data_IF_351062702615
#
_entry.id   IF_351062702615
#
_cell.length_a   1.000
_cell.length_b   1.000
_cell.length_c   1.000
_cell.angle_alpha   90.00
_cell.angle_beta   90.00
_cell.angle_gamma   90.00
#
_symmetry.space_group_name_H-M   'P 1'
#
loop_
_entity.id
_entity.type
_entity.pdbx_description
1 polymer ?
#
# COMPACT_ATOMS: atom_id res chain seq x y z
N UNK A 1 17.38 6.36 24.07
CA UNK A 1 16.08 6.25 23.52
C UNK A 1 15.39 6.83 22.72
N UNK A 2 14.96 6.71 21.55
CA UNK A 2 14.45 7.59 20.53
C UNK A 2 13.06 8.35 21.57
N UNK A 3 13.03 9.55 21.78
CA UNK A 3 11.71 10.37 21.98
C UNK A 3 10.40 9.61 21.35
N UNK A 4 9.51 9.97 22.21
CA UNK A 4 7.89 9.68 21.65
C UNK A 4 8.46 10.43 19.71
N UNK A 5 7.59 9.74 19.03
CA UNK A 5 7.34 9.91 17.34
C UNK A 5 6.54 11.08 17.83
N UNK A 6 6.88 12.06 16.77
CA UNK A 6 5.40 13.26 16.90
C UNK A 6 4.40 13.02 16.22
N UNK A 7 3.13 13.10 16.72
CA UNK A 7 1.97 13.15 16.20
C UNK A 7 2.20 12.91 14.69
N UNK A 8 1.13 12.91 13.84
CA UNK A 8 1.48 12.94 12.66
C UNK A 8 0.55 14.46 12.28
N UNK A 9 -0.05 14.57 12.79
CA UNK A 9 -0.51 16.38 12.75
C UNK A 9 0.14 17.43 13.27
N UNK A 10 1.00 17.08 14.22
CA UNK A 10 1.86 18.12 15.27
C UNK A 10 3.29 17.66 14.21
N UNK A 11 3.68 18.09 12.76
CA UNK A 11 5.42 18.54 12.51
C UNK A 11 4.92 19.79 11.82
N UNK A 12 6.29 20.29 11.61
CA UNK A 12 6.87 21.49 10.74
C UNK A 12 7.01 20.59 9.54
N UNK A 13 6.97 21.48 8.29
CA UNK A 13 6.80 21.35 6.57
C UNK A 13 5.55 22.01 6.48
N UNK A 14 5.51 21.40 5.02
CA UNK A 14 4.38 22.01 4.32
C UNK A 14 4.11 20.84 3.58
N UNK A 15 2.28 20.99 3.47
CA UNK A 15 1.48 19.99 2.45
C UNK A 15 0.71 20.61 1.68
N UNK A 16 0.84 19.76 0.10
CA UNK A 16 0.28 20.64 -0.91
C UNK A 16 -1.10 20.01 -1.08
N UNK A 17 -2.11 20.85 -0.65
CA UNK A 17 -3.79 21.09 -0.32
C UNK A 17 -4.24 21.59 -1.81
N UNK A 18 -5.34 20.69 -2.32
CA UNK A 18 -5.69 21.63 -3.61
C UNK A 18 -5.05 22.90 -4.17
N UNK A 19 -3.97 22.85 -4.71
CA UNK A 19 -2.99 23.59 -5.96
C UNK A 19 -2.09 24.33 -4.62
N UNK A 20 -2.23 24.75 -3.53
CA UNK A 20 -1.22 25.14 -2.84
C UNK A 20 -0.45 24.79 -1.37
N UNK A 21 0.63 24.93 -0.97
CA UNK A 21 0.97 24.71 -0.07
C UNK A 21 1.00 25.30 1.17
N UNK A 22 0.42 24.69 1.83
CA UNK A 22 0.09 25.01 3.20
C UNK A 22 0.94 24.69 4.18
N UNK A 23 0.94 25.10 5.52
CA UNK A 23 1.37 24.90 6.78
C UNK A 23 1.08 23.96 7.00
N UNK A 24 1.98 22.21 7.72
CA UNK A 24 1.60 21.31 8.37
C UNK A 24 0.20 21.33 8.99
N UNK A 25 0.41 21.90 9.81
CA UNK A 25 -0.92 22.44 10.78
C UNK A 25 -1.68 23.25 10.60
N UNK A 26 -1.82 23.70 9.20
CA UNK A 26 -3.05 24.36 8.83
C UNK A 26 -4.14 23.09 7.92
N UNK A 27 -3.28 22.29 7.28
CA UNK A 27 -4.21 21.40 6.50
C UNK A 27 -4.73 20.44 7.24
N UNK A 28 -6.11 21.16 7.08
CA UNK A 28 -7.40 20.54 7.81
C UNK A 28 -8.75 20.12 7.07
N UNK A 29 -9.51 19.15 7.27
CA UNK A 29 -10.80 19.02 6.73
C UNK A 29 -11.98 19.38 7.71
N UNK A 30 -12.93 19.71 7.30
CA UNK A 30 -14.47 20.00 7.90
C UNK A 30 -14.51 18.51 8.55
N UNK A 31 -15.18 17.87 9.62
CA UNK A 31 -16.20 17.38 10.28
C UNK A 31 -16.82 16.39 9.17
N UNK A 32 -17.65 17.25 8.42
CA UNK A 32 -18.55 16.86 7.86
C UNK A 32 -18.39 16.35 6.45
N UNK A 33 -17.14 16.48 6.10
CA UNK A 33 -16.61 16.15 4.47
C UNK A 33 -17.47 14.46 4.38
N UNK A 34 -17.76 14.26 3.10
CA UNK A 34 -18.38 13.24 3.02
C UNK A 34 -17.63 11.55 3.11
N UNK A 35 -16.16 11.99 2.42
CA UNK A 35 -15.40 10.74 2.72
C UNK A 35 -14.98 10.29 3.96
N UNK A 36 -14.86 10.89 5.14
CA UNK A 36 -15.02 10.70 6.46
C UNK A 36 -15.93 9.82 7.07
N UNK A 37 -17.65 10.23 6.49
CA UNK A 37 -18.44 9.31 6.36
C UNK A 37 -18.75 8.24 6.17
N UNK A 38 -18.30 7.74 4.70
CA UNK A 38 -18.78 6.89 3.58
C UNK A 38 -17.58 5.97 3.08
N UNK A 39 -16.11 6.36 3.77
CA UNK A 39 -15.39 5.64 3.75
C UNK A 39 -14.19 5.75 2.00
N UNK A 40 -15.62 6.79 1.00
CA UNK A 40 -14.91 6.75 -0.22
C UNK A 40 -13.63 7.98 -0.89
N UNK A 41 -13.04 7.87 0.49
CA UNK A 41 -11.06 8.57 -0.64
C UNK A 41 -10.68 7.57 -1.09
N UNK A 42 -9.85 7.71 -2.01
CA UNK A 42 -8.57 6.99 -2.02
C UNK A 42 -7.46 7.94 -1.95
N UNK A 43 -6.11 6.88 -1.70
CA UNK A 43 -4.74 7.04 -1.11
C UNK A 43 -3.85 6.41 -1.98
N UNK A 44 -2.13 7.12 -1.91
CA UNK A 44 -1.62 6.31 -2.80
C UNK A 44 -0.53 6.14 -1.28
N UNK A 45 0.47 5.58 -1.90
CA UNK A 45 1.94 5.82 -1.02
C UNK A 45 3.00 5.16 -1.79
N UNK A 46 3.73 6.24 -1.49
CA UNK A 46 5.12 6.21 -1.98
C UNK A 46 6.16 6.54 -1.47
N UNK A 47 7.37 5.75 -1.91
CA UNK A 47 8.94 6.00 -1.54
C UNK A 47 9.70 6.95 -2.39
N UNK A 48 10.54 7.69 -0.79
CA UNK A 48 11.34 8.74 -1.51
C UNK A 48 12.74 7.92 -1.34
N UNK A 49 13.63 7.55 -2.57
CA UNK A 49 14.84 7.54 -2.11
C UNK A 49 16.14 8.33 -2.97
N UNK A 50 16.86 8.64 -2.22
CA UNK A 50 17.76 9.99 -2.86
C UNK A 50 17.30 11.00 -3.46
N UNK A 51 16.10 11.85 -2.80
CA UNK A 51 15.60 12.75 -2.99
C UNK A 51 14.34 12.65 -4.15
N UNK A 52 14.35 11.31 -4.69
CA UNK A 52 13.49 10.94 -5.72
C UNK A 52 12.40 10.00 -5.37
N UNK A 53 11.44 10.19 -5.97
CA UNK A 53 10.24 9.39 -5.35
C UNK A 53 9.80 8.20 -7.10
N UNK A 54 9.90 7.06 -6.49
CA UNK A 54 10.47 5.61 -6.69
C UNK A 54 8.97 5.31 -7.67
N UNK A 55 8.93 5.05 -8.64
CA UNK A 55 7.38 5.00 -9.88
C UNK A 55 6.54 6.14 -9.59
N UNK A 56 6.90 7.15 -9.59
CA UNK A 56 6.03 8.36 -9.50
C UNK A 56 4.64 8.24 -10.04
N UNK A 57 5.06 8.40 -11.45
CA UNK A 57 3.92 8.33 -12.36
C UNK A 57 2.97 7.07 -12.43
N UNK A 58 3.28 6.23 -12.45
CA UNK A 58 2.46 5.07 -12.49
C UNK A 58 1.77 5.23 -10.70
N UNK A 59 2.43 5.61 -9.20
CA UNK A 59 1.64 5.88 -8.43
C UNK A 59 0.10 7.39 -9.05
N UNK A 60 0.39 8.10 -9.27
CA UNK A 60 -0.07 9.33 -9.49
C UNK A 60 -1.51 8.45 -10.48
N UNK A 61 -1.08 7.79 -11.94
CA UNK A 61 -1.85 7.24 -12.83
C UNK A 61 -2.78 6.30 -11.77
N UNK A 62 -2.59 5.19 -10.72
CA UNK A 62 -3.18 4.65 -9.97
C UNK A 62 -3.81 5.25 -9.19
N UNK A 63 -3.92 6.66 -8.21
CA UNK A 63 -4.26 7.40 -7.91
C UNK A 63 -5.82 8.08 -8.72
N UNK A 64 -5.83 8.44 -9.70
CA UNK A 64 -6.88 8.23 -10.68
C UNK A 64 -7.66 7.48 -11.06
N UNK A 65 -6.94 6.50 -11.43
CA UNK A 65 -7.48 4.92 -11.59
C UNK A 65 -8.95 4.40 -10.11
N UNK A 66 -7.91 4.84 -9.31
CA UNK A 66 -8.69 4.57 -7.89
C UNK A 66 -10.26 5.10 -7.70
N UNK A 67 -9.63 6.69 -7.77
CA UNK A 67 -10.92 7.66 -7.88
C UNK A 67 -12.02 7.59 -8.82
N UNK A 68 -11.77 6.96 -10.12
CA UNK A 68 -12.43 6.80 -11.40
C UNK A 68 -13.49 5.53 -11.29
N UNK A 69 -12.60 4.55 -10.22
CA UNK A 69 -13.18 3.28 -9.91
C UNK A 69 -14.59 3.99 -8.50
N UNK A 70 -14.29 4.62 -8.01
CA UNK A 70 -15.64 5.16 -7.03
C UNK A 70 -15.95 6.38 -7.65
N UNK A 71 -16.51 6.16 -8.82
CA UNK A 71 -16.94 7.31 -9.76
C UNK A 71 -17.07 8.69 -9.60
N UNK A 72 -15.75 9.07 -9.63
CA UNK A 72 -15.38 10.80 -9.56
C UNK A 72 -13.71 10.76 -9.98
N UNK A 73 -14.10 11.95 -10.96
CA UNK A 73 -12.19 12.34 -11.42
C UNK A 73 -11.83 13.03 -10.36
N UNK A 74 -10.89 13.15 -10.69
CA UNK A 74 -9.68 14.23 -9.43
C UNK A 74 -9.67 15.48 -10.27
N UNK A 75 -9.33 16.93 -10.26
CA UNK A 75 -9.61 18.13 -10.66
C UNK A 75 -7.98 18.03 -10.99
N UNK A 76 -7.23 17.18 -10.69
CA UNK A 76 -5.57 17.08 -11.60
C UNK A 76 -5.24 15.92 -12.39
N UNK A 77 -4.40 16.56 -13.70
CA UNK A 77 -3.52 15.43 -14.06
C UNK A 77 -3.07 14.93 -13.35
N UNK A 78 -2.18 13.71 -14.23
CA UNK A 78 -1.26 13.04 -13.73
C UNK A 78 -0.11 13.77 -13.63
N UNK A 79 0.15 14.61 -14.42
CA UNK A 79 1.73 15.38 -14.81
C UNK A 79 1.32 16.82 -13.91
N UNK A 80 0.83 17.30 -13.31
CA UNK A 80 0.00 18.02 -11.94
C UNK A 80 0.39 17.43 -10.68
N UNK A 81 -0.26 15.86 -10.64
CA UNK A 81 -0.04 15.49 -9.48
C UNK A 81 1.57 15.12 -9.17
N UNK A 82 2.50 14.83 -10.22
CA UNK A 82 4.01 14.42 -10.22
C UNK A 82 4.98 15.75 -9.98
N UNK A 83 4.04 17.10 -10.51
CA UNK A 83 4.72 18.24 -9.98
C UNK A 83 4.21 18.64 -8.81
N UNK A 84 3.31 18.66 -8.08
CA UNK A 84 3.08 18.93 -7.14
C UNK A 84 3.93 18.06 -5.94
N UNK A 85 3.88 16.48 -6.27
CA UNK A 85 4.46 15.92 -5.27
C UNK A 85 5.94 16.20 -5.42
N UNK A 86 6.42 16.33 -6.57
CA UNK A 86 8.05 16.73 -6.51
C UNK A 86 8.49 18.02 -5.60
N UNK A 87 7.68 19.07 -5.65
CA UNK A 87 7.76 20.35 -4.90
C UNK A 87 7.29 20.40 -3.37
N UNK A 88 6.43 19.31 -3.02
CA UNK A 88 6.07 18.91 -1.43
C UNK A 88 7.58 18.12 -0.89
N UNK A 89 7.82 17.19 -1.90
CA UNK A 89 9.02 16.47 -1.60
C UNK A 89 10.61 17.67 -1.18
N UNK A 90 10.89 18.54 -2.45
CA UNK A 90 12.13 19.31 -2.33
C UNK A 90 11.61 20.19 -1.07
N UNK A 91 10.51 20.77 -0.75
CA UNK A 91 10.12 22.26 0.00
C UNK A 91 10.49 21.51 1.75
N UNK A 92 9.96 20.05 1.51
CA UNK A 92 10.19 19.63 3.05
C UNK A 92 11.29 19.16 3.25
N UNK A 93 12.71 19.17 1.65
CA UNK A 93 13.92 18.58 1.83
C UNK A 93 14.72 16.78 2.09
N UNK A 94 13.64 16.41 1.72
CA UNK A 94 13.60 15.08 2.20
C UNK A 94 14.49 14.34 0.95
N UNK A 95 15.38 13.68 1.70
CA UNK A 95 16.39 12.47 0.79
C UNK A 95 15.61 11.22 0.62
N UNK A 96 15.23 10.43 1.89
CA UNK A 96 14.44 9.40 2.33
C UNK A 96 12.99 9.87 3.11
N UNK A 97 12.21 9.04 2.73
CA UNK A 97 10.62 9.18 2.94
C UNK A 97 9.58 8.62 2.80
N UNK A 98 8.59 9.21 2.96
CA UNK A 98 6.95 8.41 2.55
C UNK A 98 6.41 9.44 1.91
N UNK A 99 5.61 9.36 0.83
CA UNK A 99 4.65 10.29 0.59
C UNK A 99 3.24 9.92 0.66
N UNK A 100 2.20 10.40 1.11
CA UNK A 100 0.96 9.90 1.13
C UNK A 100 0.06 10.95 0.44
N UNK A 101 -0.56 10.95 -0.97
CA UNK A 101 -1.41 11.05 -1.86
C UNK A 101 -2.64 11.16 -1.14
N UNK A 102 -3.71 11.58 -0.96
CA UNK A 102 -5.41 11.71 -0.84
C UNK A 102 -6.03 12.24 -1.44
N UNK A 103 -7.24 11.50 -1.88
CA UNK A 103 -8.19 12.49 -2.70
C UNK A 103 -9.50 11.97 -2.19
N UNK A 104 -10.56 12.92 -2.05
CA UNK A 104 -11.80 12.74 -1.06
C UNK A 104 -12.60 13.66 -1.56
N UNK A 105 -14.04 13.29 -1.31
CA UNK A 105 -15.22 14.09 -1.35
C UNK A 105 -15.36 15.01 -0.20
N UNK A 106 -15.60 16.20 -0.67
CA UNK A 106 -15.97 17.41 0.42
C UNK A 106 -17.17 17.43 0.94
N UNK A 107 -17.40 18.58 1.83
CA UNK A 107 -18.87 18.39 2.74
C UNK A 107 -19.64 19.43 2.19
N UNK A 108 -19.93 20.05 0.81
CA UNK A 108 -21.43 20.02 0.32
C UNK A 108 -22.57 19.73 0.55
N UNK A 109 -22.43 18.13 1.01
CA UNK A 109 -23.96 17.42 0.81
C UNK A 109 -23.76 16.66 1.95
N UNK A 110 -25.10 16.28 2.74
CA UNK A 110 -24.44 15.02 3.57
C UNK A 110 -25.68 14.09 3.32
N UNK A 111 -25.04 12.61 3.38
CA UNK A 111 -26.22 11.45 2.85
C UNK A 111 -25.37 10.28 1.90
N UNK A 112 -26.12 9.51 1.39
CA UNK A 112 -25.01 8.31 0.91
C UNK A 112 -24.51 8.96 -0.58
N UNK A 113 -25.89 9.71 -1.34
CA UNK A 113 -25.12 10.23 -2.09
C UNK A 113 -24.07 11.03 -2.50
N UNK A 114 -22.96 11.10 -2.99
CA UNK A 114 -21.93 12.06 -3.47
C UNK A 114 -21.95 12.83 -4.28
N UNK A 115 -23.30 13.39 -4.84
CA UNK A 115 -23.39 13.89 -6.14
C UNK A 115 -23.69 15.36 -5.39
N UNK A 116 -23.15 15.93 -6.15
CA UNK A 116 -22.76 18.00 -5.62
C UNK A 116 -21.47 18.31 -4.70
N UNK A 117 -20.71 16.84 -4.62
CA UNK A 117 -19.33 17.22 -3.39
C UNK A 117 -18.63 17.60 -4.45
N UNK A 118 -17.66 18.77 -3.97
CA UNK A 118 -16.29 19.28 -4.47
C UNK A 118 -15.38 17.88 -4.29
N UNK A 119 -14.54 17.90 -5.41
CA UNK A 119 -13.30 16.83 -5.20
C UNK A 119 -11.81 17.50 -4.27
N UNK A 120 -11.33 17.29 -3.44
CA UNK A 120 -9.90 17.46 -2.60
C UNK A 120 -8.86 16.71 -2.61
N UNK A 121 -7.83 17.30 -2.76
CA UNK A 121 -6.50 16.29 -2.69
C UNK A 121 -5.39 17.52 -2.65
N UNK A 122 -5.09 16.28 -1.19
CA UNK A 122 -3.47 16.76 -0.16
C UNK A 122 -2.47 15.80 -0.98
N UNK A 123 -1.26 16.28 -0.56
CA UNK A 123 -0.12 15.41 -0.63
C UNK A 123 0.51 15.71 0.30
N UNK A 124 1.17 14.82 1.14
CA UNK A 124 2.12 15.28 2.38
C UNK A 124 3.45 13.93 1.69
N UNK A 125 4.21 14.66 2.40
CA UNK A 125 5.82 14.28 2.45
C UNK A 125 6.64 14.16 3.38
N UNK A 126 6.74 12.87 4.32
CA UNK A 126 7.77 12.96 5.64
C UNK A 126 8.56 12.25 5.35
N UNK A 127 9.53 12.35 6.55
CA UNK A 127 10.43 11.34 6.87
C UNK A 127 9.92 10.17 7.33
N UNK A 128 10.46 8.49 6.79
CA UNK A 128 9.75 7.39 6.81
C UNK A 128 10.99 6.23 7.10
N UNK A 129 11.40 5.44 8.32
CA UNK A 129 12.34 4.50 8.33
C UNK A 129 11.88 3.01 7.80
N UNK A 130 12.15 1.95 8.27
CA UNK A 130 12.00 0.91 8.16
C UNK A 130 10.90 0.09 8.14
N UNK A 131 9.72 -0.19 7.32
CA UNK A 131 8.68 -0.71 7.94
C UNK A 131 8.36 -1.57 9.47
N UNK A 132 8.82 -2.62 9.36
CA UNK A 132 9.13 -3.40 9.94
C UNK A 132 10.19 -3.38 10.90
N UNK A 133 11.04 -2.74 10.65
CA UNK A 133 12.69 -3.05 11.43
C UNK A 133 13.29 -4.51 11.67
N UNK A 134 12.40 -5.30 10.60
CA UNK A 134 12.98 -7.17 11.17
C UNK A 134 13.32 -7.79 9.83
N UNK A 135 14.57 -8.21 9.89
CA UNK A 135 14.49 -9.18 8.13
C UNK A 135 13.53 -10.23 7.83
N UNK A 136 13.25 -10.94 8.93
CA UNK A 136 11.86 -11.42 8.73
C UNK A 136 10.46 -11.30 9.74
N UNK A 137 9.16 -11.89 9.63
CA UNK A 137 8.34 -11.27 9.92
C UNK A 137 7.36 -12.23 10.05
N UNK A 138 6.40 -12.40 10.82
CA UNK A 138 5.81 -13.88 11.47
C UNK A 138 4.48 -12.84 10.98
N UNK A 139 3.53 -13.85 10.61
CA UNK A 139 2.03 -13.85 10.28
C UNK A 139 0.81 -14.62 10.36
N UNK A 140 -0.15 -14.11 11.25
CA UNK A 140 -1.40 -14.99 11.39
C UNK A 140 -2.17 -14.92 10.20
N UNK A 141 -3.05 -15.81 9.67
CA UNK A 141 -4.55 -16.32 9.23
C UNK A 141 -5.35 -15.19 10.04
N UNK A 142 -5.88 -14.21 8.88
CA UNK A 142 -6.93 -13.59 9.38
C UNK A 142 -8.12 -14.76 9.46
N UNK A 143 -9.06 -13.58 10.30
CA UNK A 143 -10.50 -13.96 10.20
C UNK A 143 -11.71 -13.22 8.81
N UNK A 144 -11.09 -12.03 8.87
CA UNK A 144 -11.27 -11.34 7.73
C UNK A 144 -10.91 -11.21 6.46
N UNK A 145 -11.99 -11.35 5.54
CA UNK A 145 -11.92 -11.80 4.40
C UNK A 145 -11.61 -10.61 3.18
N UNK A 146 -10.83 -10.58 2.23
CA UNK A 146 -10.92 -9.74 1.41
C UNK A 146 -12.87 -9.70 0.54
N UNK A 147 -13.08 -8.48 0.60
CA UNK A 147 -14.31 -8.76 -0.24
C UNK A 147 -14.75 -9.17 -1.59
N UNK A 148 -15.84 -9.77 -2.25
CA UNK A 148 -15.82 -10.10 -3.50
C UNK A 148 -15.79 -8.91 -4.61
N UNK A 149 -15.03 -8.75 -6.07
CA UNK A 149 -14.91 -7.88 -6.56
C UNK A 149 -16.82 -7.09 -6.70
N UNK A 150 -17.77 -7.70 -6.80
CA UNK A 150 -19.50 -7.64 -6.64
C UNK A 150 -19.79 -6.94 -5.78
N UNK A 151 -18.75 -7.26 -4.61
CA UNK A 151 -19.27 -6.03 -3.60
C UNK A 151 -18.88 -4.73 -2.95
N UNK A 152 -17.80 -4.77 -3.85
CA UNK A 152 -16.85 -3.56 -3.92
C UNK A 152 -15.56 -3.90 -4.88
N UNK A 153 -15.04 -2.52 -4.95
CA UNK A 153 -13.99 -1.98 -6.38
C UNK A 153 -12.19 -2.63 -5.88
N UNK A 154 -12.52 -3.95 -5.62
CA UNK A 154 -11.31 -4.62 -4.86
C UNK A 154 -9.76 -4.18 -5.51
N UNK A 155 -10.00 -3.30 -7.01
CA UNK A 155 -8.72 -3.02 -7.62
C UNK A 155 -8.79 -1.28 -7.22
N UNK A 156 -9.72 -0.63 -6.60
CA UNK A 156 -8.94 0.31 -6.14
C UNK A 156 -8.31 0.88 -4.66
N UNK A 157 -7.76 1.47 -4.40
CA UNK A 157 -6.92 2.35 -3.16
C UNK A 157 -8.23 2.72 -2.42
N UNK A 158 -9.07 2.74 -2.46
CA UNK A 158 -9.89 3.15 -1.37
C UNK A 158 -9.88 2.85 -0.02
N UNK A 159 -10.11 3.96 0.73
CA UNK A 159 -10.30 3.77 2.39
C UNK A 159 -10.96 2.91 2.75
N UNK A 160 -12.18 3.37 2.45
CA UNK A 160 -13.17 1.56 2.73
C UNK A 160 -12.84 0.40 2.73
N UNK A 161 -11.75 0.24 1.91
CA UNK A 161 -11.09 -1.48 2.02
C UNK A 161 -10.45 -1.61 2.90
N UNK A 162 -9.73 -0.50 3.39
CA UNK A 162 -9.07 -0.63 4.69
C UNK A 162 -9.48 -1.03 6.09
N UNK A 163 -10.64 -0.93 6.38
CA UNK A 163 -11.59 -1.43 7.56
C UNK A 163 -11.06 -2.62 7.87
N UNK A 164 -11.69 -3.74 7.23
CA UNK A 164 -11.05 -5.23 7.60
C UNK A 164 -9.71 -5.48 7.72
N UNK A 165 -8.57 -4.41 7.05
CA UNK A 165 -7.27 -4.55 6.60
C UNK A 165 -6.64 -3.95 8.64
N UNK A 166 -6.94 -2.94 8.51
CA UNK A 166 -7.20 -2.48 10.17
C UNK A 166 -7.16 -3.41 11.14
N UNK A 167 -8.31 -3.72 11.06
CA UNK A 167 -9.06 -4.97 12.04
C UNK A 167 -8.13 -6.18 11.96
N UNK A 168 -7.91 -6.65 11.03
CA UNK A 168 -7.12 -8.00 10.94
C UNK A 168 -5.58 -7.70 11.34
N UNK A 169 -5.06 -6.30 11.80
CA UNK A 169 -3.80 -5.84 11.82
C UNK A 169 -3.72 -5.92 13.57
N UNK A 170 -4.55 -5.07 13.88
CA UNK A 170 -4.34 -4.93 15.20
C UNK A 170 -4.54 -6.41 15.88
N UNK A 171 -5.86 -7.36 15.46
CA UNK A 171 -5.86 -8.70 15.77
C UNK A 171 -4.42 -9.40 15.84
N UNK A 172 -3.89 -9.16 14.94
CA UNK A 172 -2.34 -9.59 14.51
C UNK A 172 -1.30 -9.17 15.46
N UNK A 173 -1.19 -8.08 15.59
CA UNK A 173 -1.00 -7.17 16.48
C UNK A 173 -0.96 -7.74 18.03
N UNK A 174 -2.17 -7.31 18.64
CA UNK A 174 -2.64 -8.26 19.90
C UNK A 174 -1.91 -9.56 20.21
N UNK A 175 -1.90 -10.45 19.35
CA UNK A 175 -1.82 -11.75 18.51
C UNK A 175 -0.19 -12.09 19.01
N UNK A 176 1.01 -10.90 19.17
CA UNK A 176 2.46 -11.05 18.82
C UNK A 176 3.11 -10.83 17.65
N UNK A 177 2.23 -10.66 16.48
CA UNK A 177 2.77 -11.08 15.32
C UNK A 177 2.91 -10.04 14.43
N UNK A 178 3.56 -9.52 13.84
CA UNK A 178 3.48 -8.49 12.42
C UNK A 178 2.43 -8.07 11.96
N UNK A 179 1.76 -9.11 11.34
CA UNK A 179 0.88 -8.63 10.15
C UNK A 179 0.09 -9.78 10.02
N UNK A 180 -1.51 -9.91 9.31
CA UNK A 180 -1.93 -10.72 8.89
C UNK A 180 -2.24 -10.96 7.63
N UNK A 181 -2.59 -12.29 7.40
CA UNK A 181 -2.92 -12.94 5.66
C UNK A 181 -4.11 -13.32 5.56
N UNK A 182 -4.30 -12.37 4.80
CA UNK A 182 -5.47 -12.74 4.47
C UNK A 182 -6.41 -13.77 3.58
N UNK A 183 -7.50 -14.06 3.19
CA UNK A 183 -8.05 -14.98 2.61
C UNK A 183 -8.66 -13.98 1.75
N UNK A 184 -9.31 -14.30 0.58
CA UNK A 184 -10.86 -13.79 -0.08
C UNK A 184 -12.03 -14.19 -0.15
N UNK A 185 -13.20 -13.79 -0.05
CA UNK A 185 -14.57 -14.45 0.15
C UNK A 185 -14.60 -15.68 -0.55
N UNK A 186 -13.97 -16.33 -1.45
CA UNK A 186 -14.02 -17.34 -1.83
C UNK A 186 -13.36 -18.68 -1.12
N UNK A 187 -12.26 -18.12 -0.24
CA UNK A 187 -11.22 -19.20 1.05
C UNK A 187 -9.95 -19.13 0.02
N UNK A 188 -9.82 -18.43 -0.91
CA UNK A 188 -7.88 -18.60 -1.44
C UNK A 188 -6.93 -17.61 -0.88
N UNK A 189 -5.86 -17.94 -0.69
CA UNK A 189 -5.31 -16.74 -0.50
C UNK A 189 -5.02 -15.41 -1.39
N UNK A 190 -4.83 -14.80 -0.71
CA UNK A 190 -5.12 -13.28 -1.17
C UNK A 190 -4.00 -12.06 -0.65
N UNK A 191 -4.22 -11.42 -0.03
CA UNK A 191 -2.47 -10.34 0.38
C UNK A 191 -2.39 -10.29 2.24
N UNK A 192 -1.74 -9.87 2.53
CA UNK A 192 -1.53 -9.38 3.62
C UNK A 192 -2.09 -7.91 3.66
N UNK A 193 -2.20 -7.79 5.06
CA UNK A 193 -3.06 -6.21 5.62
C UNK A 193 -3.35 -5.18 5.00
N UNK A 194 -1.72 -4.79 3.96
CA UNK A 194 -1.13 -3.88 3.43
C UNK A 194 -0.07 -3.68 2.29
N UNK A 195 0.65 -6.01 2.14
CA UNK A 195 1.15 -6.25 0.70
C UNK A 195 0.54 -7.43 0.53
N UNK A 196 1.14 -7.35 -0.95
CA UNK A 196 0.83 -8.35 -1.71
C UNK A 196 1.81 -9.60 -1.06
N UNK A 197 1.35 -10.48 -1.68
CA UNK A 197 1.58 -12.38 -1.04
C UNK A 197 2.85 -12.79 -2.62
N UNK A 198 3.77 -13.13 -2.35
CA UNK A 198 4.47 -14.30 -2.92
C UNK A 198 4.91 -15.26 -2.11
N UNK A 199 4.42 -16.75 -3.18
CA UNK A 199 5.23 -18.12 -2.75
C UNK A 199 6.37 -18.56 -3.68
N UNK A 200 7.57 -18.90 -3.30
CA UNK A 200 8.75 -19.71 -3.99
C UNK A 200 7.78 -21.69 -3.62
N UNK A 201 7.74 -22.00 -4.98
CA UNK A 201 6.76 -23.12 -5.12
C UNK A 201 7.63 -24.13 -6.21
N UNK A 202 8.84 -24.96 -5.95
CA UNK A 202 9.76 -25.68 -6.75
C UNK A 202 10.63 -24.93 -7.60
N UNK A 203 10.71 -23.49 -7.00
CA UNK A 203 11.67 -23.06 -7.70
C UNK A 203 11.13 -22.02 -8.84
N UNK A 204 10.02 -21.52 -8.44
CA UNK A 204 8.95 -20.64 -9.44
C UNK A 204 8.42 -19.69 -8.90
N UNK A 205 7.97 -18.56 -8.88
CA UNK A 205 7.69 -17.79 -8.27
C UNK A 205 5.90 -17.71 -8.39
N UNK A 206 5.18 -17.71 -7.52
CA UNK A 206 3.52 -17.88 -7.17
C UNK A 206 2.69 -16.68 -6.66
N UNK A 207 2.19 -15.87 -7.51
CA UNK A 207 0.99 -14.64 -6.46
C UNK A 207 -0.32 -14.95 -6.89
N UNK A 208 -1.58 -14.56 -6.18
CA UNK A 208 -2.67 -14.49 -6.27
C UNK A 208 -2.83 -13.75 -7.12
N UNK A 209 -3.98 -13.80 -8.22
CA UNK A 209 -4.52 -13.26 -8.91
C UNK A 209 -5.31 -11.95 -8.82
N UNK A 210 -5.15 -10.87 -9.36
CA UNK A 210 -5.60 -9.44 -8.89
C UNK A 210 -7.35 -9.42 -8.81
N UNK A 211 -7.82 -10.42 -8.84
CA UNK A 211 -9.48 -10.08 -8.79
C UNK A 211 -9.68 -9.49 -7.34
N UNK A 212 -9.34 -10.11 -6.28
CA UNK A 212 -9.68 -9.38 -4.74
C UNK A 212 -8.50 -8.62 -4.34
N UNK A 213 -7.68 -8.51 -4.90
CA UNK A 213 -6.15 -7.70 -4.48
C UNK A 213 -6.02 -6.61 -5.16
N UNK A 214 -5.22 -5.28 -4.60
CA UNK A 214 -4.66 -4.44 -4.57
C UNK A 214 -3.62 -5.21 -6.22
N UNK A 215 -3.31 -4.36 -7.58
CA UNK A 215 -2.26 -4.52 -8.33
C UNK A 215 -1.35 -3.94 -8.13
N UNK A 216 -0.18 -4.21 -6.90
CA UNK A 216 0.45 -3.49 -6.24
C UNK A 216 1.94 -3.15 -7.29
N UNK A 217 2.33 -1.84 -7.06
CA UNK A 217 3.50 -1.29 -8.01
C UNK A 217 4.70 -1.98 -7.83
N UNK A 218 5.39 -2.01 -6.42
CA UNK A 218 6.13 -3.47 -6.33
C UNK A 218 5.77 -4.83 -6.42
N UNK A 219 4.52 -4.96 -6.45
CA UNK A 219 4.22 -6.68 -7.16
C UNK A 219 5.00 -6.65 -8.45
N UNK A 220 4.29 -5.68 -9.26
CA UNK A 220 4.72 -5.79 -10.97
C UNK A 220 6.67 -5.42 -10.67
N UNK A 221 6.70 -4.77 -10.21
CA UNK A 221 8.58 -4.36 -9.98
C UNK A 221 9.03 -5.66 -9.64
N UNK A 222 8.22 -6.73 -8.87
CA UNK A 222 9.09 -7.81 -8.50
C UNK A 222 8.86 -8.64 -9.31
N UNK A 223 7.99 -9.12 -9.69
CA UNK A 223 7.83 -9.91 -11.20
C UNK A 223 8.63 -9.72 -12.38
N UNK A 224 8.86 -8.17 -12.40
CA UNK A 224 9.56 -8.26 -13.41
C UNK A 224 11.36 -8.16 -13.00
N UNK A 225 11.90 -8.44 -11.53
CA UNK A 225 13.10 -8.28 -11.45
C UNK A 225 13.22 -10.02 -11.63
N UNK A 226 11.98 -10.66 -10.97
CA UNK A 226 12.02 -12.09 -11.26
C UNK A 226 12.14 -12.83 -12.67
N UNK A 227 11.18 -12.75 -13.47
CA UNK A 227 11.69 -12.50 -14.72
C UNK A 227 12.49 -12.97 -15.64
N UNK A 228 13.35 -10.95 -15.17
CA UNK A 228 15.15 -10.86 -15.64
C UNK A 228 16.28 -12.02 -14.99
N UNK A 229 15.85 -12.93 -14.05
CA UNK A 229 16.61 -13.39 -12.99
C UNK A 229 16.23 -15.05 -13.85
N UNK A 230 15.36 -15.09 -14.76
CA UNK A 230 14.84 -16.64 -15.31
C UNK A 230 13.92 -17.48 -14.78
N UNK A 231 13.27 -16.59 -13.26
CA UNK A 231 12.79 -17.03 -12.60
C UNK A 231 11.45 -16.50 -12.85
N UNK A 232 10.75 -18.26 -13.20
CA UNK A 232 9.52 -18.44 -13.94
C UNK A 232 8.18 -17.88 -12.81
N UNK A 233 7.25 -16.72 -13.30
CA UNK A 233 6.32 -15.96 -12.31
C UNK A 233 4.78 -16.59 -12.91
N UNK A 234 4.31 -16.94 -12.03
CA UNK A 234 2.60 -17.63 -12.03
C UNK A 234 2.08 -17.02 -11.43
N UNK A 235 0.47 -16.45 -11.73
CA UNK A 235 -0.12 -15.43 -10.99
C UNK A 235 -1.73 -16.69 -11.47
N UNK A 236 -1.55 -16.92 -10.26
CA UNK A 236 -3.17 -18.00 -10.12
C UNK A 236 -3.74 -17.91 -9.21
N UNK A 237 -5.12 -18.67 -8.93
CA UNK A 237 -5.58 -18.88 -7.70
C UNK A 237 -4.80 -20.09 -6.68
N UNK A 238 -4.68 -19.70 -5.36
CA UNK A 238 -3.87 -20.18 -4.56
C UNK A 238 -4.24 -20.59 -3.27
N UNK A 239 -4.73 -21.75 -2.92
CA UNK A 239 -5.56 -22.42 -1.76
C UNK A 239 -4.46 -22.85 -0.55
N UNK A 240 -4.98 -22.20 0.84
CA UNK A 240 -4.11 -22.50 2.41
C UNK A 240 -3.56 -23.54 2.16
N UNK A 241 -3.74 -25.11 1.46
CA UNK A 241 -2.74 -26.24 1.91
C UNK A 241 -2.42 -26.27 1.07
N UNK A 242 -2.27 -24.83 -0.05
CA UNK A 242 -0.79 -25.41 -0.91
C UNK A 242 0.02 -24.19 -0.22
N UNK A 243 0.32 -23.52 0.98
CA UNK A 243 1.07 -23.28 1.76
C UNK A 243 2.23 -24.18 2.00
N UNK A 244 2.17 -25.72 2.55
CA UNK A 244 2.62 -26.47 2.70
C UNK A 244 3.88 -27.10 1.57
N UNK A 245 3.57 -26.35 0.70
CA UNK A 245 4.40 -26.97 -0.79
C UNK A 245 5.40 -25.36 -1.14
N UNK A 246 5.16 -24.63 0.15
CA UNK A 246 6.17 -23.28 -0.32
C UNK A 246 7.65 -23.58 -0.03
N UNK A 247 8.26 -23.58 -0.09
CA UNK A 247 9.95 -22.98 0.53
C UNK A 247 10.03 -21.70 0.74
N UNK A 248 9.98 -20.66 0.49
CA UNK A 248 9.66 -19.71 0.75
C UNK A 248 8.58 -18.44 0.53
N UNK A 249 8.21 -17.60 1.81
CA UNK A 249 7.18 -16.66 1.28
C UNK A 249 8.11 -15.30 1.80
N UNK A 250 7.14 -14.31 0.53
CA UNK A 250 7.27 -13.19 1.43
C UNK A 250 6.20 -12.15 0.86
N UNK A 251 6.26 -10.89 1.37
CA UNK A 251 5.43 -9.68 0.98
C UNK A 251 6.14 -8.65 0.41
N UNK A 252 5.45 -7.83 -1.01
CA UNK A 252 5.51 -6.61 -1.48
C UNK A 252 4.59 -5.91 -1.26
N UNK A 253 5.00 -4.20 -0.71
CA UNK A 253 4.34 -3.77 -1.11
C UNK A 253 5.34 -1.90 -0.77
N UNK A 254 5.27 -0.70 -1.53
CA UNK A 254 5.58 0.21 -1.39
C UNK A 254 6.34 0.68 0.38
N UNK A 255 5.59 0.50 1.37
CA UNK A 255 6.08 0.63 2.72
C UNK A 255 7.35 -0.57 3.25
N UNK A 256 6.80 -1.63 2.90
CA UNK A 256 7.82 -2.57 3.35
C UNK A 256 8.73 -3.54 2.21
N UNK A 257 8.48 -2.91 1.29
CA UNK A 257 9.61 -3.44 0.30
C UNK A 257 9.07 -4.71 -0.24
N UNK A 258 10.33 -5.46 -0.02
CA UNK A 258 10.42 -7.07 -0.55
C UNK A 258 10.31 -7.38 1.33
N UNK A 259 9.37 -8.17 1.82
CA UNK A 259 9.82 -8.30 2.98
C UNK A 259 9.37 -9.97 3.12
N UNK A 260 10.52 -10.69 3.72
CA UNK A 260 10.59 -12.25 4.45
C UNK A 260 9.76 -12.22 5.16
N UNK A 261 9.04 -13.33 5.02
CA UNK A 261 8.12 -14.32 6.25
C UNK A 261 8.53 -15.11 6.65
N UNK A 262 9.04 -15.32 7.97
CA UNK A 262 9.47 -16.56 8.38
C UNK A 262 8.52 -17.67 8.87
N UNK A 263 7.33 -17.25 9.06
CA UNK A 263 6.03 -17.63 9.69
C UNK A 263 4.57 -17.44 9.11
N UNK A 264 3.66 -18.51 8.94
CA UNK A 264 1.94 -18.35 8.56
C UNK A 264 1.66 -19.16 9.98
N UNK A 265 1.23 -18.41 11.02
CA UNK A 265 0.56 -19.36 12.11
C UNK A 265 1.71 -20.34 13.05
N UNK A 266 1.34 -22.08 12.18
CA UNK A 266 2.23 -22.54 12.90
C UNK A 266 3.04 -23.33 11.78
N UNK A 267 3.35 -22.49 10.84
CA UNK A 267 4.13 -23.06 9.76
C UNK A 267 5.15 -22.08 9.26
N UNK A 268 6.32 -22.94 9.67
CA UNK A 268 7.81 -21.97 8.99
C UNK A 268 8.13 -22.28 7.93
N UNK A 269 8.61 -21.18 7.37
CA UNK A 269 9.69 -20.70 6.05
C UNK A 269 10.90 -20.20 6.15
N UNK A 270 11.70 -20.68 5.46
CA UNK A 270 13.06 -20.18 5.20
C UNK A 270 13.20 -19.01 4.59
N UNK A 271 14.07 -17.97 4.80
CA UNK A 271 14.45 -16.63 3.87
C UNK A 271 15.01 -17.36 2.93
N UNK A 272 14.64 -17.82 1.95
CA UNK A 272 15.93 -18.61 1.03
C UNK A 272 16.55 -17.47 -0.08
N UNK A 273 17.01 -18.79 -1.06
CA UNK A 273 18.01 -17.82 -1.94
C UNK A 273 17.17 -17.44 -2.89
N UNK A 274 15.94 -17.19 -3.84
CA UNK A 274 15.13 -16.02 -4.20
C UNK A 274 14.44 -15.10 -3.55
N UNK A 275 14.01 -15.52 -2.30
CA UNK A 275 13.90 -13.91 -1.48
C UNK A 275 14.90 -12.30 -1.33
N UNK A 276 16.16 -13.66 -0.94
CA UNK A 276 17.25 -12.55 -0.90
C UNK A 276 17.41 -12.07 -1.94
N UNK A 277 17.41 -12.99 -3.25
CA UNK A 277 18.47 -12.09 -4.31
C UNK A 277 17.10 -10.99 -4.69
N UNK A 278 15.54 -11.47 -4.88
CA UNK A 278 15.00 -10.04 -4.94
C UNK A 278 14.66 -9.34 -4.45
N UNK A 279 15.24 -9.20 -2.60
CA UNK A 279 15.45 -7.67 -1.59
C UNK A 279 16.52 -7.12 -1.80
N UNK A 280 17.83 -8.17 -2.55
CA UNK A 280 19.05 -7.34 -3.19
C UNK A 280 18.57 -6.46 -4.44
N UNK A 281 17.99 -7.00 -5.45
CA UNK A 281 17.46 -6.24 -6.56
C UNK A 281 16.43 -5.43 -6.61
N UNK A 282 15.99 -5.61 -5.54
CA UNK A 282 14.37 -4.59 -5.41
C UNK A 282 15.41 -2.95 -5.10
N UNK A 283 16.04 -3.77 -3.60
CA UNK A 283 16.91 -2.36 -3.38
C UNK A 283 17.64 -1.80 -3.90
N UNK A 284 18.47 -2.44 -4.55
CA UNK A 284 19.96 -1.64 -5.79
C UNK A 284 18.83 -0.86 -6.63
N UNK A 285 17.54 -1.38 -7.34
CA UNK A 285 17.14 -0.81 -8.34
C UNK A 285 16.03 0.78 -7.57
N UNK A 286 15.58 0.59 -6.42
CA UNK A 286 14.97 1.87 -5.98
C UNK A 286 16.30 3.03 -5.41
N UNK A 287 17.76 2.69 -5.43
CA UNK A 287 18.85 3.35 -5.04
C UNK A 287 19.66 4.00 -6.22
N UNK A 288 19.43 3.01 -7.45
CA UNK A 288 20.06 3.10 -8.96
C UNK A 288 19.47 4.66 -9.08
#
# INVERSE_FOLDING_TARGET
MAGPALPMDDRDGVIWYNGDLVPWREAKAHVLVHSLHYGNSVFEGERIYNGKVFKLTEHSQRLVKSAKMLAYDLPYTVAELDKATKIVVSENKLDSGYVRPLAWRGAEVIGVSAIGTNVHVMIAAFPWGAYYGQKAIKLMTSRWKRPSPESSPAGSKAAGLYIICTLAKDEALAAGVQDALMHDYKGRLSEATGANLFLVINGELHTPTTETILNGITRLTVMDLARKRGIKVVEREIWPNELAHASEVFLTGTAVEVQPVSAIDKQEFEVGPVTQQLVADYSALVRS
#
